data_IF_320744914025
#
_entry.id   IF_320744914025
#
_cell.length_a   1.000
_cell.length_b   1.000
_cell.length_c   1.000
_cell.angle_alpha   90.00
_cell.angle_beta   90.00
_cell.angle_gamma   90.00
#
_symmetry.space_group_name_H-M   'P 1'
#
loop_
_entity.id
_entity.type
_entity.pdbx_description
1 polymer ?
#
# COMPACT_ATOMS: atom_id res chain seq x y z
N UNK A 1 12.53 -7.99 -28.67
CA UNK A 1 11.70 -6.39 -28.11
C UNK A 1 11.75 -7.36 -27.23
N UNK A 2 11.95 -6.74 -25.56
CA UNK A 2 11.90 -6.70 -24.34
C UNK A 2 10.54 -6.54 -23.94
N UNK A 3 9.67 -7.72 -23.47
CA UNK A 3 8.17 -7.25 -22.88
C UNK A 3 8.03 -6.16 -22.03
N UNK A 4 8.69 -5.97 -21.38
CA UNK A 4 8.42 -4.61 -20.31
C UNK A 4 8.68 -3.13 -21.47
N UNK A 5 9.34 -3.31 -22.79
CA UNK A 5 9.04 -2.36 -23.69
C UNK A 5 7.91 -2.76 -24.67
N UNK A 6 7.99 -3.86 -24.64
CA UNK A 6 6.22 -4.30 -25.72
C UNK A 6 5.32 -3.17 -25.09
N UNK A 7 4.99 -3.82 -23.76
CA UNK A 7 3.82 -3.79 -23.56
C UNK A 7 3.87 -1.63 -23.70
N UNK A 8 4.87 -1.17 -23.50
CA UNK A 8 4.84 -0.20 -23.09
C UNK A 8 4.54 0.98 -24.19
N UNK A 9 5.12 0.57 -25.39
CA UNK A 9 5.07 0.58 -26.99
C UNK A 9 3.80 0.86 -27.77
N UNK A 10 3.04 -0.92 -27.46
CA UNK A 10 2.04 -0.83 -27.77
C UNK A 10 0.63 -0.40 -26.67
N UNK A 11 0.96 0.67 -25.86
CA UNK A 11 0.03 1.01 -24.77
C UNK A 11 -0.62 0.11 -24.11
N UNK A 12 -0.20 -0.58 -23.78
CA UNK A 12 -0.72 -1.69 -23.11
C UNK A 12 -0.47 -1.78 -21.51
N UNK A 13 0.33 -0.41 -21.39
CA UNK A 13 0.77 -0.13 -20.20
C UNK A 13 1.65 1.64 -20.07
N UNK A 14 0.88 2.01 -19.06
CA UNK A 14 0.79 3.59 -19.06
C UNK A 14 2.19 3.96 -19.05
N UNK A 15 3.96 3.55 -18.10
CA UNK A 15 5.08 3.15 -17.92
C UNK A 15 5.82 2.02 -18.07
N UNK A 16 7.02 1.90 -18.14
CA UNK A 16 7.01 0.82 -18.22
C UNK A 16 8.09 0.50 -16.60
N UNK A 17 7.62 1.05 -15.76
CA UNK A 17 7.43 0.45 -14.08
C UNK A 17 6.40 -0.63 -14.07
N UNK A 18 5.07 0.30 -14.47
CA UNK A 18 3.54 -0.25 -14.55
C UNK A 18 3.84 -1.84 -15.06
N UNK A 19 4.24 -1.75 -16.71
CA UNK A 19 5.14 -2.67 -17.42
C UNK A 19 5.71 -4.38 -16.97
N UNK A 20 6.74 -2.95 -15.44
CA UNK A 20 7.42 -4.57 -15.17
C UNK A 20 6.68 -4.63 -13.98
N UNK A 21 5.87 -4.12 -13.35
CA UNK A 21 5.09 -4.63 -12.34
C UNK A 21 3.95 -5.88 -12.43
N UNK A 22 3.47 -5.21 -13.48
CA UNK A 22 2.31 -6.40 -14.32
C UNK A 22 3.26 -7.50 -14.40
N UNK A 23 4.29 -8.06 -15.28
CA UNK A 23 4.62 -8.44 -15.61
C UNK A 23 5.20 -9.51 -14.38
N UNK A 24 5.74 -8.96 -13.58
CA UNK A 24 6.08 -10.06 -12.33
C UNK A 24 5.16 -10.29 -11.25
N UNK A 25 3.98 -9.61 -11.14
CA UNK A 25 2.81 -9.87 -11.11
C UNK A 25 2.13 -11.18 -11.58
N UNK A 26 2.44 -11.84 -12.53
CA UNK A 26 1.95 -12.64 -13.59
C UNK A 26 0.65 -12.16 -14.34
N UNK A 27 0.43 -10.91 -14.29
CA UNK A 27 -0.57 -10.26 -15.33
C UNK A 27 -0.04 -10.09 -16.68
N UNK A 28 0.83 -10.86 -17.29
CA UNK A 28 0.91 -10.95 -18.70
C UNK A 28 1.02 -11.97 -19.00
N UNK A 29 0.58 -12.81 -20.42
CA UNK A 29 1.25 -14.33 -20.86
C UNK A 29 1.56 -13.68 -22.19
N UNK A 30 2.63 -14.96 -22.45
CA UNK A 30 3.72 -14.46 -23.62
C UNK A 30 3.30 -15.91 -24.63
N UNK A 31 2.18 -16.24 -25.72
CA UNK A 31 1.88 -17.14 -25.91
C UNK A 31 0.80 -17.88 -25.10
N UNK A 32 -0.39 -17.60 -24.51
CA UNK A 32 -1.30 -18.35 -23.20
C UNK A 32 0.01 -18.82 -21.95
N UNK A 33 1.04 -18.82 -21.98
CA UNK A 33 2.36 -18.95 -20.79
C UNK A 33 2.44 -17.60 -19.82
N UNK A 34 1.93 -17.64 -18.58
CA UNK A 34 1.95 -16.51 -17.74
C UNK A 34 3.51 -16.59 -17.68
N UNK A 35 3.81 -15.30 -18.03
CA UNK A 35 4.83 -14.77 -18.14
C UNK A 35 5.54 -13.75 -16.79
N UNK A 36 7.11 -13.70 -15.72
CA UNK A 36 7.08 -13.03 -14.99
C UNK A 36 8.52 -12.32 -14.81
N UNK A 37 9.23 -12.60 -16.09
CA UNK A 37 10.29 -12.07 -16.39
C UNK A 37 10.17 -10.82 -17.30
N UNK A 38 10.45 -9.38 -16.67
CA UNK A 38 10.00 -8.62 -17.27
C UNK A 38 11.15 -8.10 -18.77
N UNK A 39 12.56 -9.16 -18.60
CA UNK A 39 13.27 -9.02 -19.86
C UNK A 39 13.26 -9.85 -20.58
N UNK A 40 11.97 -10.93 -20.61
CA UNK A 40 11.64 -11.53 -21.88
C UNK A 40 11.76 -11.11 -22.86
N UNK A 41 11.75 -11.78 -23.89
CA UNK A 41 12.20 -11.30 -25.22
C UNK A 41 11.01 -11.76 -25.85
N UNK A 42 10.33 -11.09 -26.72
CA UNK A 42 8.97 -10.80 -27.55
C UNK A 42 9.04 -11.01 -28.95
N UNK A 43 8.96 -12.10 -29.56
CA UNK A 43 9.10 -12.04 -31.24
C UNK A 43 8.29 -11.38 -32.31
N UNK A 44 8.40 -10.97 -33.15
CA UNK A 44 7.23 -10.53 -34.50
C UNK A 44 6.10 -11.86 -34.37
N UNK A 45 6.10 -13.05 -34.14
CA UNK A 45 5.08 -13.78 -33.74
C UNK A 45 4.53 -14.31 -32.71
N UNK A 46 5.54 -13.34 -31.66
CA UNK A 46 4.65 -13.87 -30.09
C UNK A 46 3.13 -13.18 -30.08
N UNK A 47 2.38 -13.88 -29.34
CA UNK A 47 0.95 -13.37 -28.91
C UNK A 47 1.01 -12.72 -27.62
N UNK A 48 0.86 -11.56 -27.01
CA UNK A 48 1.24 -10.82 -26.14
C UNK A 48 -0.24 -10.61 -25.26
N UNK A 49 -0.60 -11.16 -24.40
CA UNK A 49 -1.81 -10.60 -23.88
C UNK A 49 -1.82 -10.16 -22.27
N UNK A 50 -2.52 -9.70 -21.95
CA UNK A 50 -2.99 -8.78 -20.52
C UNK A 50 -3.43 -9.84 -20.10
N UNK A 51 -3.01 -10.85 -19.12
CA UNK A 51 -4.10 -11.80 -18.40
C UNK A 51 -4.38 -10.97 -16.99
N UNK A 52 -5.38 -10.42 -16.91
CA UNK A 52 -5.75 -9.61 -15.82
C UNK A 52 -5.44 -8.03 -16.13
N UNK A 53 -6.99 -7.82 -14.80
CA UNK A 53 -7.47 -6.20 -15.01
C UNK A 53 -6.53 -5.60 -14.82
N UNK A 54 -5.43 -4.67 -15.75
CA UNK A 54 -4.78 -3.54 -15.48
C UNK A 54 -5.15 -3.17 -14.08
N UNK A 55 -3.59 -3.00 -13.42
CA UNK A 55 -3.71 -2.96 -12.20
C UNK A 55 -4.46 -1.34 -12.17
N UNK A 56 -5.55 -1.80 -11.39
CA UNK A 56 -6.50 -0.59 -10.83
C UNK A 56 -6.01 0.79 -10.25
N UNK A 57 -4.67 0.54 -9.68
CA UNK A 57 -4.07 1.60 -8.82
C UNK A 57 -2.21 1.29 -9.35
N UNK A 58 -1.76 2.52 -9.37
CA UNK A 58 -0.43 2.30 -9.91
C UNK A 58 0.92 1.49 -8.99
N UNK A 59 0.04 0.83 -8.08
CA UNK A 59 0.53 0.19 -6.92
C UNK A 59 0.17 -1.18 -6.09
N UNK A 60 -0.01 -2.37 -5.84
CA UNK A 60 -0.56 -3.42 -5.72
C UNK A 60 -1.40 -3.05 -4.23
N UNK A 61 -0.63 -1.86 -3.32
CA UNK A 61 -1.39 -1.41 -2.50
C UNK A 61 -2.45 -0.79 -2.13
N UNK A 62 -2.62 -0.44 -3.17
CA UNK A 62 -4.35 0.45 -4.01
C UNK A 62 -4.90 -0.72 -3.34
N UNK A 63 -5.31 -2.06 -3.51
CA UNK A 63 -6.15 -3.43 -3.43
C UNK A 63 -5.88 -3.80 -1.88
N UNK A 64 -5.13 -3.21 -0.90
CA UNK A 64 -5.40 -3.08 0.48
C UNK A 64 -6.35 -2.22 1.22
N UNK A 65 -5.75 -1.48 0.69
CA UNK A 65 -6.56 -0.08 1.06
C UNK A 65 -8.20 -0.18 0.56
N UNK A 66 -8.20 -0.44 -0.54
CA UNK A 66 -9.81 -0.48 -1.21
C UNK A 66 -10.35 -1.34 -0.39
N UNK A 67 -9.97 -3.00 0.40
CA UNK A 67 -10.04 -4.12 0.95
C UNK A 67 -10.69 -3.13 2.24
N UNK A 68 -9.81 -2.13 2.92
CA UNK A 68 -9.94 -1.68 4.14
C UNK A 68 -11.58 -0.65 4.31
N UNK A 69 -11.25 0.08 2.79
CA UNK A 69 -12.26 0.88 2.80
C UNK A 69 -13.56 0.29 2.91
N UNK A 70 -13.87 -0.91 1.85
CA UNK A 70 -15.11 -1.70 1.66
C UNK A 70 -15.47 -2.46 2.65
N UNK A 71 -14.04 -3.16 3.31
CA UNK A 71 -14.83 -3.96 4.59
C UNK A 71 -15.71 -3.07 6.03
N UNK A 72 -14.80 -2.17 6.05
CA UNK A 72 -14.87 -1.31 6.99
C UNK A 72 -15.48 0.06 6.73
N UNK A 73 -16.76 -0.10 5.64
CA UNK A 73 -17.58 0.85 5.26
C UNK A 73 -17.24 2.20 5.52
N UNK A 74 -15.67 2.36 4.96
CA UNK A 74 -15.32 3.68 5.08
C UNK A 74 -15.85 4.43 3.79
N UNK A 75 -16.40 5.86 4.13
CA UNK A 75 -16.63 7.01 3.12
C UNK A 75 -15.21 7.79 3.57
N UNK A 76 -14.27 7.94 1.89
CA UNK A 76 -13.49 9.38 2.42
C UNK A 76 -13.95 10.52 1.25
N UNK A 77 -15.23 10.50 0.59
CA UNK A 77 -15.35 11.18 -0.70
C UNK A 77 -15.19 12.71 0.06
N UNK A 78 -14.50 13.49 -0.31
CA UNK A 78 -14.62 14.78 -0.13
C UNK A 78 -13.37 15.03 1.11
N UNK A 79 -12.74 14.33 1.77
CA UNK A 79 -11.73 13.72 2.71
C UNK A 79 -10.63 14.87 2.28
N UNK A 80 -10.15 15.44 3.32
CA UNK A 80 -8.24 15.19 3.26
C UNK A 80 -7.28 13.96 4.28
N UNK A 81 -6.87 13.53 2.96
CA UNK A 81 -6.27 12.59 4.03
C UNK A 81 -4.69 12.45 3.95
N UNK A 82 -3.57 11.58 4.80
CA UNK A 82 -2.57 11.75 4.33
C UNK A 82 -1.75 9.74 4.12
N UNK A 83 -1.53 9.66 3.45
CA UNK A 83 -0.74 8.46 2.98
C UNK A 83 0.69 8.69 3.83
N UNK A 84 0.96 7.47 4.40
CA UNK A 84 1.90 6.89 5.09
C UNK A 84 2.77 6.03 4.49
N UNK A 85 4.03 6.24 4.06
CA UNK A 85 4.73 5.04 3.27
C UNK A 85 4.15 5.04 1.97
N UNK A 86 3.99 5.94 1.00
CA UNK A 86 3.12 6.44 -0.07
C UNK A 86 4.01 5.46 -1.07
N UNK A 87 5.71 5.58 -1.02
CA UNK A 87 5.78 4.63 -2.16
C UNK A 87 5.90 4.80 -3.19
N UNK A 88 5.34 3.73 -3.85
CA UNK A 88 4.88 4.45 -5.88
C UNK A 88 3.25 4.65 -5.56
N UNK A 89 2.51 5.08 -4.64
CA UNK A 89 1.50 5.72 -4.25
C UNK A 89 0.15 5.02 -4.20
N UNK A 90 0.30 3.39 -3.98
CA UNK A 90 -0.69 2.61 -4.34
C UNK A 90 -2.06 3.05 -3.31
N UNK A 91 -1.73 3.56 -2.31
CA UNK A 91 -2.91 4.02 -1.15
C UNK A 91 -3.40 5.19 -1.77
N UNK A 92 -2.59 6.26 -2.00
CA UNK A 92 -2.54 7.87 -2.73
C UNK A 92 -3.81 7.50 -3.93
N UNK A 93 -3.39 6.72 -4.97
CA UNK A 93 -4.45 6.63 -6.06
C UNK A 93 -5.98 6.05 -5.57
N UNK A 94 -5.49 5.07 -4.64
CA UNK A 94 -6.74 4.37 -4.46
C UNK A 94 -7.76 5.19 -3.24
N UNK A 95 -6.90 6.41 -2.45
CA UNK A 95 -8.02 7.58 -1.93
C UNK A 95 -8.15 8.47 -2.72
N UNK A 96 -7.56 8.88 -4.08
CA UNK A 96 -8.05 10.02 -4.84
C UNK A 96 -9.25 9.36 -5.63
N UNK A 97 -9.48 7.85 -6.31
CA UNK A 97 -10.49 7.05 -7.04
C UNK A 97 -11.82 7.01 -5.87
N UNK A 98 -11.28 6.59 -4.71
CA UNK A 98 -12.63 7.18 -3.71
C UNK A 98 -13.08 8.25 -2.68
N UNK A 99 -12.61 9.51 -4.06
CA UNK A 99 -13.09 10.79 -4.28
C UNK A 99 -12.54 11.50 -2.54
N UNK A 100 -11.07 11.36 -2.13
CA UNK A 100 -10.20 12.24 -1.68
C UNK A 100 -10.21 13.25 -2.24
N UNK A 101 -10.54 14.68 -1.25
CA UNK A 101 -10.23 16.20 -2.13
C UNK A 101 -8.82 16.24 -1.97
N UNK A 102 -7.94 15.79 -0.83
CA UNK A 102 -6.62 16.06 -1.24
C UNK A 102 -5.92 15.34 -0.19
N UNK A 103 -4.61 14.49 -0.69
CA UNK A 103 -4.00 13.64 -0.08
C UNK A 103 -2.44 14.04 0.09
N UNK A 104 -2.16 14.24 1.17
CA UNK A 104 -0.09 14.16 1.36
C UNK A 104 0.23 12.80 1.36
N UNK A 105 1.17 12.96 0.22
CA UNK A 105 1.41 11.48 0.69
C UNK A 105 3.05 11.42 0.78
N UNK A 106 3.31 11.04 2.06
CA UNK A 106 4.54 10.96 2.82
C UNK A 106 5.59 9.83 2.53
N UNK A 107 6.65 9.84 2.29
CA UNK A 107 7.63 8.81 2.77
C UNK A 107 9.07 9.15 2.66
N UNK A 108 10.05 8.52 3.29
CA UNK A 108 10.96 8.63 3.47
C UNK A 108 12.17 8.47 2.45
N UNK A 109 11.53 7.63 1.24
CA UNK A 109 12.16 7.96 -0.09
C UNK A 109 12.15 8.56 -1.11
N UNK A 110 12.65 8.39 -2.00
CA UNK A 110 13.36 9.25 -2.75
C UNK A 110 12.97 9.26 -4.05
N UNK A 111 12.17 9.97 -4.69
CA UNK A 111 11.57 9.42 -6.64
C UNK A 111 11.10 8.14 -6.93
N UNK A 112 9.87 7.42 -5.80
CA UNK A 112 9.39 6.68 -5.92
C UNK A 112 7.49 7.19 -6.49
N UNK A 113 6.90 8.08 -5.90
CA UNK A 113 5.75 8.36 -6.15
C UNK A 113 5.89 8.20 -7.97
N UNK A 114 4.66 7.88 -7.94
CA UNK A 114 4.35 8.05 -9.64
C UNK A 114 3.98 8.97 -10.37
N UNK A 115 4.62 9.30 -11.48
CA UNK A 115 4.74 10.60 -11.62
C UNK A 115 3.27 11.54 -12.54
N UNK A 116 2.51 10.14 -12.39
CA UNK A 116 0.64 11.10 -12.68
C UNK A 116 -0.04 11.18 -11.62
N UNK A 117 0.63 10.76 -10.23
CA UNK A 117 -0.03 11.16 -8.77
C UNK A 117 0.74 12.63 -8.99
N UNK A 118 2.26 12.88 -8.81
CA UNK A 118 3.10 14.11 -8.61
C UNK A 118 2.38 15.06 -9.50
N UNK A 119 1.63 14.43 -10.37
CA UNK A 119 1.23 15.72 -11.25
C UNK A 119 -0.50 16.46 -11.00
N UNK A 120 -0.81 14.93 -10.26
CA UNK A 120 -2.45 15.41 -9.63
C UNK A 120 -2.37 16.78 -8.76
N UNK A 121 -3.41 17.51 -9.29
CA UNK A 121 -3.28 19.13 -8.25
C UNK A 121 -3.89 18.68 -6.68
N UNK A 122 -4.47 17.53 -6.65
CA UNK A 122 -5.17 17.30 -5.05
C UNK A 122 -3.92 16.14 -4.71
N UNK A 123 -2.65 15.95 -5.15
CA UNK A 123 -1.64 15.17 -4.14
C UNK A 123 -0.27 16.53 -3.81
N UNK A 124 -0.08 16.24 -2.76
CA UNK A 124 0.64 16.97 -2.01
C UNK A 124 2.39 15.79 -2.19
N UNK A 125 3.08 15.95 -2.29
CA UNK A 125 4.47 14.64 -2.54
C UNK A 125 5.02 15.16 -1.67
N UNK A 126 5.31 14.64 -0.60
CA UNK A 126 6.72 14.78 0.56
C UNK A 126 7.99 13.79 0.60
N UNK A 127 8.05 13.46 0.01
CA UNK A 127 9.41 12.45 -0.45
C UNK A 127 10.26 13.41 0.90
N UNK A 128 11.39 12.29 1.36
CA UNK A 128 12.32 12.55 2.10
C UNK A 128 11.80 12.52 3.30
N UNK A 129 10.85 12.66 3.74
CA UNK A 129 10.13 13.07 4.84
C UNK A 129 9.33 12.01 5.47
N UNK A 130 10.23 12.54 7.07
CA UNK A 130 9.61 11.26 8.13
C UNK A 130 8.18 11.72 9.19
N UNK A 131 7.15 10.96 8.52
CA UNK A 131 5.91 11.30 9.44
C UNK A 131 6.27 11.63 11.09
N UNK A 132 7.21 11.44 11.60
CA UNK A 132 7.18 11.32 13.00
C UNK A 132 7.64 12.78 13.34
N UNK A 133 8.08 13.21 12.33
CA UNK A 133 8.38 14.93 12.90
C UNK A 133 8.35 15.78 11.45
N UNK A 134 6.91 15.20 10.53
CA UNK A 134 6.55 15.93 9.91
C UNK A 134 5.33 17.05 10.51
N UNK A 135 5.71 18.19 10.22
CA UNK A 135 4.64 19.17 10.54
C UNK A 135 3.11 18.94 10.04
N UNK A 136 2.83 18.87 9.85
CA UNK A 136 1.03 18.54 8.87
C UNK A 136 -0.21 18.65 9.80
N UNK A 137 -1.54 19.27 9.23
CA UNK A 137 -2.25 20.08 10.09
C UNK A 137 -3.12 18.72 9.94
N UNK A 138 -4.29 18.61 11.08
CA UNK A 138 -4.81 17.65 11.44
C UNK A 138 -6.23 16.90 10.06
N UNK A 139 -6.08 15.77 9.87
CA UNK A 139 -6.67 15.14 8.52
C UNK A 139 -8.26 14.16 8.72
N UNK A 140 -8.86 14.08 8.07
CA UNK A 140 -9.70 13.32 8.31
C UNK A 140 -10.03 11.60 8.01
N UNK A 141 -8.68 11.07 7.11
CA UNK A 141 -8.68 9.68 7.10
C UNK A 141 -7.10 10.08 6.86
N UNK A 142 -6.52 8.62 7.41
CA UNK A 142 -4.89 8.11 7.28
C UNK A 142 -4.98 6.89 6.82
N UNK A 143 -4.21 6.72 5.90
CA UNK A 143 -3.52 5.33 5.41
C UNK A 143 -2.34 5.42 5.70
N UNK A 144 -1.60 3.90 5.85
CA UNK A 144 -0.53 3.80 6.41
C UNK A 144 -0.06 2.39 5.62
N UNK A 145 1.02 2.49 5.10
CA UNK A 145 1.69 0.97 4.39
C UNK A 145 3.38 1.16 4.82
N UNK A 146 3.74 1.21 5.75
CA UNK A 146 5.01 1.15 6.28
C UNK A 146 5.69 -0.17 6.42
N UNK A 147 7.12 0.01 5.79
CA UNK A 147 7.78 -1.11 6.06
C UNK A 147 9.51 -1.02 6.88
N UNK A 148 9.86 -1.96 7.51
CA UNK A 148 11.39 -1.78 8.35
C UNK A 148 11.04 -0.88 9.56
N UNK A 149 10.01 -0.80 9.92
CA UNK A 149 9.63 0.04 11.00
C UNK A 149 8.48 -0.37 11.78
N UNK A 150 8.15 -0.69 13.14
CA UNK A 150 7.61 -0.69 14.11
C UNK A 150 5.98 0.16 13.73
N UNK A 151 4.57 -0.40 13.76
CA UNK A 151 3.45 0.42 14.01
C UNK A 151 3.46 0.80 15.20
N UNK A 152 3.98 0.66 16.36
CA UNK A 152 3.87 0.89 17.40
C UNK A 152 5.06 2.56 17.48
N UNK A 153 5.63 3.12 16.91
CA UNK A 153 6.68 4.32 16.55
C UNK A 153 5.75 4.89 15.83
N UNK A 154 4.56 4.79 14.60
CA UNK A 154 3.85 5.78 14.07
C UNK A 154 2.76 6.05 14.38
N UNK A 155 2.05 5.06 15.22
CA UNK A 155 0.62 5.35 15.75
C UNK A 155 0.79 6.60 16.63
N UNK A 156 1.38 6.96 17.60
CA UNK A 156 0.81 7.91 18.04
C UNK A 156 1.02 9.58 17.53
N UNK A 157 1.92 9.40 15.90
CA UNK A 157 1.39 10.73 15.07
C UNK A 157 0.36 10.52 14.37
N UNK A 158 0.05 9.10 13.87
CA UNK A 158 -1.25 8.86 13.33
C UNK A 158 -2.51 9.43 14.46
N UNK A 159 -2.39 9.34 15.75
CA UNK A 159 -3.46 9.67 16.40
C UNK A 159 -3.07 11.24 16.35
N UNK A 160 -2.08 11.83 16.24
CA UNK A 160 -1.93 13.43 16.66
C UNK A 160 -2.28 14.31 15.31
N UNK A 161 -2.02 13.68 14.01
CA UNK A 161 -2.63 13.97 12.75
C UNK A 161 -4.48 13.90 12.71
N UNK A 162 -4.78 13.04 13.21
CA UNK A 162 -5.82 12.61 13.13
C UNK A 162 -6.85 13.84 13.17
N UNK A 163 -8.03 14.43 12.98
CA UNK A 163 -9.12 15.18 13.13
C UNK A 163 -9.84 13.98 14.05
N UNK A 164 -10.52 14.98 15.88
CA UNK A 164 -11.92 13.92 16.49
C UNK A 164 -12.55 13.56 15.62
N UNK A 165 -12.93 11.83 15.54
CA UNK A 165 -13.77 11.29 14.77
C UNK A 165 -13.35 10.87 13.58
N UNK A 166 -11.73 11.41 13.36
CA UNK A 166 -11.61 10.75 12.07
C UNK A 166 -10.87 9.88 11.94
N UNK A 167 -10.75 8.73 11.07
CA UNK A 167 -10.05 6.96 11.21
C UNK A 167 -9.08 7.14 10.27
N UNK A 168 -8.50 5.33 10.54
CA UNK A 168 -7.29 5.03 9.64
C UNK A 168 -7.57 4.00 9.42
N UNK A 169 -7.01 3.46 8.00
CA UNK A 169 -6.61 2.00 8.04
C UNK A 169 -5.26 2.09 8.01
N UNK A 170 -4.58 1.46 8.85
CA UNK A 170 -3.40 0.62 8.87
C UNK A 170 -2.95 -0.54 8.33
N UNK A 171 -1.90 -0.96 7.78
CA UNK A 171 -0.98 -2.04 8.02
C UNK A 171 -0.83 -2.66 8.38
N UNK A 172 -1.32 -3.91 9.36
CA UNK A 172 0.08 -4.99 10.08
C UNK A 172 0.49 -5.51 9.55
N UNK A 173 2.55 -5.43 9.61
CA UNK A 173 2.88 -6.27 9.36
C UNK A 173 3.94 -7.10 9.90
N UNK A 174 3.67 -8.22 10.12
CA UNK A 174 4.01 -8.75 11.59
C UNK A 174 5.94 -9.47 11.01
N UNK A 175 6.13 -9.54 10.21
CA UNK A 175 7.61 -9.44 9.72
C UNK A 175 8.80 -8.10 10.67
N UNK A 176 7.87 -6.89 10.77
CA UNK A 176 8.35 -5.72 11.34
C UNK A 176 8.32 -5.79 12.93
N UNK A 177 7.48 -6.87 13.43
CA UNK A 177 7.21 -6.37 14.99
C UNK A 177 7.50 -7.85 15.57
N UNK A 178 7.90 -8.86 14.61
CA UNK A 178 7.69 -10.11 15.46
C UNK A 178 8.97 -10.35 16.14
N UNK A 179 9.85 -9.73 16.25
CA UNK A 179 11.14 -9.66 15.99
C UNK A 179 11.91 -11.09 15.35
N UNK A 180 13.80 -10.95 15.16
CA UNK A 180 14.28 -12.07 14.50
C UNK A 180 13.61 -13.23 14.76
N UNK A 181 13.97 -14.24 16.17
CA UNK A 181 13.82 -15.18 16.33
C UNK A 181 12.16 -16.03 16.04
N UNK A 182 11.59 -14.92 15.24
CA UNK A 182 10.21 -15.37 14.59
C UNK A 182 10.04 -15.07 13.07
N UNK A 183 11.47 -15.07 12.76
CA UNK A 183 11.45 -14.56 11.11
C UNK A 183 11.99 -16.19 10.70
N UNK A 184 11.54 -16.97 9.56
CA UNK A 184 12.59 -17.42 8.67
C UNK A 184 13.65 -16.69 7.86
N UNK A 185 14.59 -17.65 7.13
CA UNK A 185 15.54 -17.23 6.69
C UNK A 185 15.15 -16.54 5.79
N UNK A 186 13.65 -16.15 5.13
CA UNK A 186 13.16 -15.18 4.00
C UNK A 186 12.66 -14.22 4.48
N UNK A 187 12.29 -14.29 5.65
CA UNK A 187 11.93 -12.78 6.58
C UNK A 187 10.09 -13.16 6.97
N UNK A 188 9.95 -14.46 6.42
CA UNK A 188 8.24 -15.13 6.90
C UNK A 188 8.23 -15.36 8.13
N UNK A 189 7.17 -14.74 8.63
CA UNK A 189 6.07 -15.38 9.88
C UNK A 189 5.68 -16.13 9.67
N UNK A 190 5.74 -17.47 9.67
CA UNK A 190 5.27 -19.00 9.15
C UNK A 190 4.14 -19.28 10.14
N UNK A 191 4.46 -18.97 11.56
CA UNK A 191 3.97 -19.17 12.66
C UNK A 191 2.44 -18.41 12.60
N UNK A 192 1.26 -19.23 12.68
CA UNK A 192 -0.01 -18.19 12.38
C UNK A 192 -0.21 -17.77 13.69
N UNK A 193 -0.13 -17.95 14.91
CA UNK A 193 -0.20 -17.67 16.71
C UNK A 193 0.36 -16.63 16.87
N UNK A 194 2.00 -16.62 15.81
CA UNK A 194 2.91 -15.61 16.11
C UNK A 194 2.20 -14.35 15.73
N UNK A 195 1.41 -14.56 14.51
CA UNK A 195 0.84 -13.30 13.43
C UNK A 195 -0.21 -13.02 13.89
N UNK A 196 -1.26 -13.56 14.68
CA UNK A 196 -2.13 -13.15 15.08
C UNK A 196 -2.18 -12.23 16.97
N UNK A 197 -1.17 -13.04 17.52
CA UNK A 197 -0.75 -12.34 19.22
C UNK A 197 -0.08 -10.81 18.41
N UNK A 198 0.71 -11.11 17.38
CA UNK A 198 1.26 -9.91 16.68
C UNK A 198 0.42 -8.24 16.85
N UNK A 199 -0.54 -9.19 15.46
CA UNK A 199 -2.00 -8.25 15.09
C UNK A 199 -2.68 -8.14 16.85
N UNK A 200 -2.60 -8.58 17.76
CA UNK A 200 -3.57 -8.44 18.80
C UNK A 200 -2.68 -7.37 19.73
N UNK A 201 -1.74 -7.40 19.91
CA UNK A 201 -0.55 -6.41 20.73
C UNK A 201 -0.51 -5.12 19.64
N UNK A 202 -0.38 -4.93 18.57
CA UNK A 202 -0.59 -3.91 17.98
C UNK A 202 -2.12 -3.03 18.15
N UNK A 203 -3.28 -4.19 18.13
CA UNK A 203 -4.61 -3.82 18.23
C UNK A 203 -4.61 -2.83 19.93
N UNK A 204 -3.77 -3.36 20.95
CA UNK A 204 -3.77 -3.05 22.23
C UNK A 204 -3.53 -2.19 22.17
N UNK A 205 -2.24 -1.72 22.01
CA UNK A 205 -1.23 -0.56 22.01
C UNK A 205 -2.04 0.48 21.23
N UNK A 206 -2.32 0.40 19.97
CA UNK A 206 -3.51 1.60 19.64
C UNK A 206 -4.63 1.99 20.49
N UNK A 207 -5.36 1.36 21.33
CA UNK A 207 -6.05 1.56 22.38
C UNK A 207 -5.52 2.34 23.33
N UNK A 208 -4.28 1.61 23.84
CA UNK A 208 -3.53 2.72 24.68
C UNK A 208 -3.09 3.95 24.48
N UNK A 209 -3.10 4.74 22.71
CA UNK A 209 -2.80 5.72 22.15
C UNK A 209 -3.98 6.45 22.06
N UNK A 210 -5.26 5.73 22.09
CA UNK A 210 -6.16 6.72 22.69
C UNK A 210 -7.62 6.43 21.44
N UNK A 211 -6.78 5.33 20.81
CA UNK A 211 -8.16 5.00 19.67
C UNK A 211 -8.94 3.93 20.18
N UNK A 212 -9.77 3.90 19.29
CA UNK A 212 -11.20 3.00 19.32
C UNK A 212 -10.96 2.02 18.05
N UNK A 213 -10.66 0.71 18.14
CA UNK A 213 -10.22 -0.12 16.92
C UNK A 213 -11.66 -0.73 16.47
N UNK A 214 -11.86 -0.28 15.30
CA UNK A 214 -12.87 -0.69 14.89
C UNK A 214 -12.76 -2.00 14.12
N UNK A 215 -12.12 -2.46 13.79
CA UNK A 215 -12.15 -3.89 13.28
C UNK A 215 -10.50 -4.25 12.89
N UNK A 216 -10.32 -5.68 12.31
CA UNK A 216 -9.31 -6.10 11.95
C UNK A 216 -9.56 -7.61 10.93
N UNK A 217 -8.87 -7.14 9.98
CA UNK A 217 -8.93 -8.43 8.61
C UNK A 217 -7.46 -8.63 8.18
N UNK A 218 -7.56 -10.09 7.36
CA UNK A 218 -6.50 -10.33 6.73
C UNK A 218 -6.82 -9.70 5.42
N UNK A 219 -5.59 -8.88 5.16
CA UNK A 219 -4.75 -8.29 3.72
C UNK A 219 -5.34 -9.38 2.81
N UNK A 220 -6.39 -9.25 1.58
CA UNK A 220 -6.47 -9.61 0.64
C UNK A 220 -5.26 -10.16 -0.12
N UNK A 221 -4.08 -9.43 -0.01
CA UNK A 221 -2.92 -9.71 -0.82
C UNK A 221 -2.06 -9.85 0.12
N UNK A 222 -1.02 -10.75 0.01
CA UNK A 222 0.25 -10.63 0.72
C UNK A 222 1.27 -9.88 0.59
N UNK A 223 2.18 -9.68 1.59
CA UNK A 223 3.58 -8.61 1.20
C UNK A 223 4.39 -9.31 0.05
N UNK A 224 5.08 -8.57 -0.14
CA UNK A 224 5.97 -8.68 -1.40
C UNK A 224 6.79 -9.88 -1.31
N UNK A 225 7.28 -10.07 -0.13
CA UNK A 225 7.88 -11.81 0.15
C UNK A 225 7.12 -12.82 0.50
N UNK A 226 5.76 -12.39 0.65
CA UNK A 226 4.48 -13.21 0.59
C UNK A 226 4.01 -13.86 2.08
N UNK A 227 4.45 -12.63 2.98
CA UNK A 227 4.09 -12.53 4.03
C UNK A 227 2.63 -11.98 4.25
N UNK A 228 1.49 -12.74 4.95
CA UNK A 228 0.65 -12.31 5.71
C UNK A 228 0.33 -11.12 6.48
N UNK A 229 0.06 -10.52 6.23
CA UNK A 229 -0.46 -9.22 6.46
C UNK A 229 -2.08 -8.71 7.47
N UNK A 230 -2.27 -8.03 8.23
CA UNK A 230 -3.76 -7.38 8.48
C UNK A 230 -3.72 -5.85 8.37
N UNK A 231 -5.31 -5.75 7.57
CA UNK A 231 -5.63 -4.48 7.45
C UNK A 231 -6.49 -4.01 9.29
N UNK A 232 -5.96 -3.17 10.07
CA UNK A 232 -7.03 -2.58 10.80
C UNK A 232 -7.31 -1.31 10.92
N UNK A 233 -8.83 -1.03 11.46
CA UNK A 233 -9.63 -0.05 11.56
C UNK A 233 -9.58 1.06 12.47
N UNK A 234 -8.99 2.01 12.71
CA UNK A 234 -9.13 2.87 13.74
C UNK A 234 -9.95 3.99 14.03
N UNK A 235 -10.10 4.73 15.14
CA UNK A 235 -11.38 6.00 14.95
C UNK A 235 -10.67 6.79 16.17
N UNK A 236 -10.22 8.06 16.00
CA UNK A 236 -9.99 8.96 16.96
C UNK A 236 -11.16 9.24 17.61
N UNK A 237 -11.35 8.97 19.05
CA UNK A 237 -12.11 9.45 19.75
C UNK A 237 -11.92 11.00 20.35
#
# INVERSE_FOLDING_TARGET
MRLDIYLTENLLCKSRTAAQSLIKSGGVSLNGIPCTKPSQEVGESDTVDVIGEQLRYVGRGGLKLEAALDKFALDITGAECIDIGSSTGGFTDCMLQHGAAKVWAVDVGRDQLDESLRRDPRVVSMEQTDIRTAELQQVDFIGTDVSFISLKLILPHIYRLLKSGGRAAVLIKPQFEAGRSNLSKKGIVRDEKVRLRIRDEIAEFAQGCGFSVIGTETSPITGGDGNTEYLMCLEKR
#
